data_IF_444092443581
#
_entry.id   IF_444092443581
#
_cell.length_a   1.000
_cell.length_b   1.000
_cell.length_c   1.000
_cell.angle_alpha   90.00
_cell.angle_beta   90.00
_cell.angle_gamma   90.00
#
_symmetry.space_group_name_H-M   'P 1'
#
loop_
_entity.id
_entity.type
_entity.pdbx_description
1 polymer ?
#
# COMPACT_ATOMS: atom_id res chain seq x y z
N UNK A 1 -25.18 16.91 -0.98
CA UNK A 1 -24.16 15.87 -1.54
C UNK A 1 -24.30 14.91 -2.16
N UNK A 2 -24.44 15.12 -3.12
CA UNK A 2 -25.26 13.19 -3.83
C UNK A 2 -24.00 12.23 -3.40
N UNK A 3 -24.22 11.54 -1.85
CA UNK A 3 -23.29 10.59 -2.12
C UNK A 3 -22.65 9.38 -3.11
N UNK A 4 -22.94 9.45 -4.07
CA UNK A 4 -22.66 8.08 -4.96
C UNK A 4 -22.05 8.82 -6.64
N UNK A 5 -22.14 10.22 -6.46
CA UNK A 5 -20.46 10.12 -7.26
C UNK A 5 -19.31 10.93 -6.36
N UNK A 6 -18.24 10.59 -6.62
CA UNK A 6 -16.85 11.12 -6.24
C UNK A 6 -16.39 11.10 -7.43
N UNK A 7 -15.52 12.20 -7.76
CA UNK A 7 -14.34 12.02 -8.88
C UNK A 7 -13.08 12.03 -8.07
N UNK A 8 -12.12 11.15 -8.71
CA UNK A 8 -11.00 10.73 -8.18
C UNK A 8 -9.59 11.97 -8.50
N UNK A 9 -9.28 13.05 -8.11
CA UNK A 9 -8.24 14.00 -8.67
C UNK A 9 -7.28 13.53 -8.51
N UNK A 10 -6.33 13.23 -9.58
CA UNK A 10 -4.91 12.04 -9.71
C UNK A 10 -4.21 12.71 -8.86
N UNK A 11 -4.07 14.03 -8.84
CA UNK A 11 -3.24 15.11 -8.41
C UNK A 11 -2.79 15.06 -7.32
N UNK A 12 -4.31 15.62 -6.82
CA UNK A 12 -4.77 15.61 -5.49
C UNK A 12 -4.68 14.09 -4.56
N UNK A 13 -4.78 13.20 -4.99
CA UNK A 13 -4.65 11.83 -4.72
C UNK A 13 -2.90 11.55 -4.29
N UNK A 14 -2.40 11.99 -5.65
CA UNK A 14 -0.42 11.46 -5.32
C UNK A 14 0.14 12.53 -3.75
N UNK A 15 -0.91 14.10 -4.35
CA UNK A 15 -0.60 14.76 -3.02
C UNK A 15 -0.83 14.28 -1.45
N UNK A 16 -1.64 13.81 -1.37
CA UNK A 16 -2.53 13.22 -0.29
C UNK A 16 -1.24 11.90 0.23
N UNK A 17 -1.05 10.76 -0.72
CA UNK A 17 -0.54 9.85 -0.61
C UNK A 17 1.26 10.41 -0.32
N UNK A 18 1.88 11.58 -1.11
CA UNK A 18 3.32 11.55 -0.63
C UNK A 18 3.24 12.20 1.06
N UNK A 19 2.12 12.84 1.54
CA UNK A 19 2.28 13.84 2.81
C UNK A 19 2.06 12.65 3.72
N UNK A 20 1.23 11.38 3.43
CA UNK A 20 1.27 10.68 4.19
C UNK A 20 2.90 9.75 4.34
N UNK A 21 3.37 9.43 3.18
CA UNK A 21 5.24 9.05 3.69
C UNK A 21 6.02 10.39 4.35
N UNK A 22 5.65 11.75 3.85
CA UNK A 22 6.56 12.29 4.14
C UNK A 22 6.49 12.24 6.11
N UNK A 23 5.23 12.27 7.03
CA UNK A 23 4.65 12.12 7.70
C UNK A 23 5.63 10.71 8.42
N UNK A 24 5.50 9.67 7.95
CA UNK A 24 6.46 8.23 8.36
C UNK A 24 7.71 8.63 8.60
N UNK A 25 8.31 9.59 7.29
CA UNK A 25 9.73 9.88 7.02
C UNK A 25 10.53 10.47 8.07
N UNK A 26 9.52 11.62 8.25
CA UNK A 26 9.52 12.84 9.52
C UNK A 26 9.64 12.21 10.88
N UNK A 27 8.81 10.91 11.52
CA UNK A 27 8.83 10.00 12.06
C UNK A 27 10.09 9.22 12.74
N UNK A 28 10.54 9.15 11.65
CA UNK A 28 12.17 8.57 11.73
C UNK A 28 12.12 7.09 11.21
N UNK A 29 10.77 6.64 10.62
CA UNK A 29 10.84 5.11 10.14
C UNK A 29 11.64 5.22 8.50
N UNK A 30 12.25 4.35 8.12
CA UNK A 30 12.67 4.44 6.74
C UNK A 30 12.45 3.36 6.47
N UNK A 31 12.77 2.28 7.09
CA UNK A 31 12.60 0.50 6.02
C UNK A 31 11.59 0.42 6.92
N UNK A 32 10.81 -0.87 6.47
CA UNK A 32 9.44 -1.65 7.28
C UNK A 32 10.08 -2.98 6.45
N UNK A 33 10.28 -3.92 7.08
CA UNK A 33 10.36 -5.33 6.97
C UNK A 33 8.97 -6.55 6.78
N UNK A 34 8.98 -6.93 5.66
CA UNK A 34 8.34 -7.87 5.28
C UNK A 34 8.53 -9.28 5.91
N UNK A 35 7.68 -9.04 6.86
CA UNK A 35 7.16 -10.51 7.47
C UNK A 35 6.38 -11.71 7.17
N UNK A 36 5.40 -11.02 6.76
CA UNK A 36 3.94 -11.56 6.32
C UNK A 36 4.02 -11.37 4.77
N UNK A 37 5.20 -12.12 4.13
CA UNK A 37 4.74 -11.09 2.37
C UNK A 37 3.33 -12.09 1.37
N UNK A 38 2.26 -12.99 2.26
CA UNK A 38 1.27 -13.53 1.63
C UNK A 38 0.25 -12.72 2.16
N UNK A 39 -0.72 -12.44 1.13
CA UNK A 39 -2.09 -11.51 1.70
C UNK A 39 -3.25 -12.04 0.53
N UNK A 40 -4.40 -11.73 0.81
CA UNK A 40 -5.53 -12.25 0.07
C UNK A 40 -6.35 -11.18 -0.23
N UNK A 41 -6.57 -10.01 0.65
CA UNK A 41 -7.37 -8.99 0.05
C UNK A 41 -6.74 -7.62 0.13
N UNK A 42 -6.35 -7.03 -0.75
CA UNK A 42 -6.12 -5.75 -0.96
C UNK A 42 -7.27 -4.11 -0.86
N UNK A 43 -8.01 -4.86 -1.64
CA UNK A 43 -9.28 -4.04 -2.55
C UNK A 43 -10.80 -4.64 -1.76
N UNK A 44 -10.76 -4.77 -0.71
CA UNK A 44 -12.07 -5.62 0.48
C UNK A 44 -11.48 -5.68 1.72
N UNK A 45 -12.40 -4.56 2.44
CA UNK A 45 -11.80 -3.94 3.99
C UNK A 45 -12.08 -5.41 5.16
N UNK A 46 -12.75 -6.34 4.80
CA UNK A 46 -12.91 -7.27 5.29
C UNK A 46 -12.52 -9.06 5.37
N UNK A 47 -11.46 -9.13 6.94
CA UNK A 47 -11.23 -9.93 7.43
C UNK A 47 -10.14 -10.74 6.49
N UNK A 48 -8.76 -10.49 7.07
CA UNK A 48 -7.17 -10.86 7.37
C UNK A 48 -7.81 -12.41 7.89
N UNK A 49 -9.10 -12.92 8.20
CA UNK A 49 -9.89 -14.11 8.68
C UNK A 49 -10.42 -14.76 8.03
N UNK A 50 -10.67 -14.88 6.39
CA UNK A 50 -11.71 -15.11 5.48
C UNK A 50 -11.02 -14.99 4.48
N UNK A 51 -10.45 -17.18 4.25
CA UNK A 51 -10.00 -17.88 3.13
C UNK A 51 -11.07 -17.55 1.85
N UNK A 52 -10.40 -16.53 1.04
CA UNK A 52 -10.98 -16.61 -0.23
C UNK A 52 -11.46 -17.78 -1.16
N UNK A 53 -12.78 -17.86 -1.57
CA UNK A 53 -12.96 -19.14 -2.21
C UNK A 53 -12.47 -19.28 -3.84
N UNK A 54 -11.65 -17.82 -4.24
CA UNK A 54 -11.00 -18.15 -5.57
C UNK A 54 -9.52 -17.70 -5.27
N UNK A 55 -8.60 -18.73 -6.22
CA UNK A 55 -7.18 -18.75 -5.84
C UNK A 55 -6.71 -17.38 -6.80
N UNK A 56 -6.06 -16.42 -5.89
CA UNK A 56 -5.04 -15.51 -5.82
C UNK A 56 -4.52 -15.23 -4.93
N UNK A 57 -3.37 -15.89 -4.08
CA UNK A 57 -2.20 -15.31 -3.03
C UNK A 57 -1.96 -14.59 -4.00
N UNK A 58 -1.95 -13.00 -3.62
CA UNK A 58 -0.58 -11.82 -3.57
C UNK A 58 0.43 -12.05 -2.73
N UNK A 59 1.82 -11.33 -3.51
CA UNK A 59 2.68 -11.53 -2.94
C UNK A 59 3.37 -10.43 -2.69
N UNK A 60 3.36 -9.39 -1.17
CA UNK A 60 4.28 -7.96 -1.47
C UNK A 60 5.55 -8.10 -1.63
N UNK A 61 6.69 -9.39 -1.83
CA UNK A 61 7.99 -9.31 -2.17
C UNK A 61 7.52 -8.84 -3.64
N UNK A 62 6.83 -9.59 -4.42
CA UNK A 62 6.72 -9.95 -5.95
C UNK A 62 6.34 -8.38 -6.34
N UNK A 63 5.37 -7.79 -5.64
CA UNK A 63 4.52 -6.19 -5.79
C UNK A 63 5.25 -5.31 -5.35
N UNK A 64 6.28 -5.42 -4.69
CA UNK A 64 7.43 -4.64 -4.24
C UNK A 64 8.42 -4.62 -5.47
N UNK A 65 8.72 -5.94 -6.00
CA UNK A 65 9.61 -5.96 -6.88
C UNK A 65 8.90 -4.83 -8.57
N UNK A 66 7.49 -5.56 -8.50
CA UNK A 66 7.29 -5.15 -9.57
C UNK A 66 6.60 -3.53 -9.64
N UNK A 67 6.53 -2.61 -8.17
CA UNK A 67 6.44 -1.33 -7.95
C UNK A 67 7.52 -0.88 -8.39
N UNK A 68 9.10 -1.22 -7.52
CA UNK A 68 10.23 -0.61 -7.63
C UNK A 68 10.58 -0.61 -8.98
N UNK A 69 10.14 -1.55 -10.04
CA UNK A 69 10.06 -1.32 -11.25
C UNK A 69 9.85 -0.41 -12.15
N UNK A 70 9.29 0.87 -11.59
CA UNK A 70 8.84 1.93 -12.44
C UNK A 70 10.14 3.50 -11.88
N UNK A 71 10.84 3.10 -11.10
CA UNK A 71 12.42 3.62 -11.08
C UNK A 71 12.94 3.64 -12.23
N UNK A 72 12.81 2.28 -12.46
CA UNK A 72 14.14 2.33 -13.71
C UNK A 72 13.31 3.49 -14.65
N UNK A 73 14.77 4.23 -14.91
CA UNK A 73 14.26 5.10 -16.51
C UNK A 73 14.22 4.49 -18.23
N UNK A 74 14.05 3.03 -17.65
CA UNK A 74 13.86 2.25 -19.57
C UNK A 74 12.54 1.77 -19.02
N UNK A 75 12.07 1.43 -18.01
CA UNK A 75 10.79 0.91 -17.89
C UNK A 75 9.37 1.96 -18.62
N UNK A 76 8.82 1.03 -19.37
CA UNK A 76 7.43 1.78 -19.43
C UNK A 76 6.26 1.71 -18.13
N UNK A 77 6.18 2.85 -17.69
CA UNK A 77 5.04 2.00 -16.55
C UNK A 77 3.53 2.10 -16.50
N UNK A 78 3.26 0.56 -16.66
CA UNK A 78 1.84 0.69 -16.55
C UNK A 78 0.73 0.95 -15.84
N UNK A 79 0.19 1.63 -15.96
CA UNK A 79 -0.84 1.72 -14.78
C UNK A 79 -1.00 0.96 -13.68
N UNK A 80 -1.16 -0.28 -14.30
CA UNK A 80 -1.25 -1.59 -13.78
C UNK A 80 -0.82 -1.48 -12.56
N UNK A 81 0.17 -0.96 -12.22
CA UNK A 81 1.49 -1.13 -10.53
C UNK A 81 0.80 -0.46 -9.53
N UNK A 82 -0.29 0.59 -10.45
CA UNK A 82 -1.00 0.69 -9.01
C UNK A 82 -2.05 -0.12 -7.93
N UNK A 83 -2.02 -1.01 -8.59
CA UNK A 83 -2.48 -2.43 -8.18
C UNK A 83 -1.35 -3.06 -7.37
N UNK A 84 -0.35 -3.45 -7.50
CA UNK A 84 0.52 -3.95 -6.99
C UNK A 84 1.29 -2.78 -5.93
N UNK A 85 0.85 -1.53 -5.61
CA UNK A 85 1.43 -0.36 -4.79
C UNK A 85 0.54 -0.33 -3.98
N UNK A 86 -1.24 -0.61 -4.01
CA UNK A 86 -1.58 -0.56 -3.15
C UNK A 86 -1.56 -1.66 -2.11
N UNK A 87 -1.35 -2.92 -1.93
CA UNK A 87 -1.02 -3.59 -0.89
C UNK A 87 -0.33 -3.19 0.12
N UNK A 88 0.94 -2.67 -0.60
CA UNK A 88 2.34 -2.22 0.25
C UNK A 88 1.87 -1.11 0.87
N UNK A 89 0.93 0.16 0.11
CA UNK A 89 0.64 0.99 1.52
C UNK A 89 -0.33 0.38 2.52
N UNK A 90 -1.41 -0.59 1.99
CA UNK A 90 -1.81 -1.28 3.51
C UNK A 90 -0.84 -1.46 4.60
N UNK A 91 0.23 -2.41 4.11
CA UNK A 91 0.74 -3.19 5.05
C UNK A 91 1.80 -2.42 5.56
N UNK A 92 2.45 -0.95 4.76
CA UNK A 92 2.89 -0.02 5.37
C UNK A 92 2.09 0.45 6.61
N UNK A 93 0.80 0.75 6.27
CA UNK A 93 -0.01 1.36 7.37
C UNK A 93 -0.44 1.09 8.53
N UNK A 94 -0.06 -0.40 8.47
CA UNK A 94 -0.42 -1.41 9.74
C UNK A 94 1.08 -1.42 10.35
N UNK A 95 2.05 -1.55 9.88
CA UNK A 95 3.26 -2.06 10.47
C UNK A 95 3.48 -0.70 11.09
N UNK A 96 3.55 0.54 10.70
CA UNK A 96 3.77 1.88 10.94
C UNK A 96 2.87 2.32 12.14
N UNK A 97 1.60 2.54 12.07
CA UNK A 97 0.77 2.05 12.77
C UNK A 97 0.94 1.58 14.67
N UNK A 98 1.62 0.03 14.13
CA UNK A 98 2.03 -0.47 15.51
C UNK A 98 3.12 -0.12 16.13
N UNK A 99 3.99 -0.14 15.43
CA UNK A 99 5.56 0.67 15.52
C UNK A 99 5.21 2.39 16.59
N UNK A 100 4.54 3.16 15.90
CA UNK A 100 3.98 4.31 16.52
C UNK A 100 3.62 4.61 17.93
N UNK A 101 2.34 3.62 17.87
CA UNK A 101 2.06 3.02 18.96
C UNK A 101 2.68 2.56 20.33
N UNK A 102 3.20 1.22 20.01
CA UNK A 102 4.31 0.88 20.66
C UNK A 102 5.40 1.88 21.59
N UNK A 103 5.82 3.46 20.68
CA UNK A 103 6.53 4.58 21.39
C UNK A 103 5.91 5.31 22.20
N UNK A 104 4.54 5.39 22.37
CA UNK A 104 3.49 6.16 23.13
C UNK A 104 3.09 5.53 24.07
N UNK A 105 3.60 4.77 25.15
CA UNK A 105 3.27 4.05 26.40
C UNK A 105 4.77 4.51 27.44
#
# INVERSE_FOLDING_TARGET
MDKDRAVIDIARLQQAVNRLFDHILEAGVREVAIEQPLYWTVLNPRSLHQQPSELGVGDLCDDLEFTLGVLDENAEPVSLTLTEAAPLLAYVGEVVSNQLAGRGG
#
